data_IF_094567687134
#
_entry.id   IF_094567687134
#
_cell.length_a   1.000
_cell.length_b   1.000
_cell.length_c   1.000
_cell.angle_alpha   90.00
_cell.angle_beta   90.00
_cell.angle_gamma   90.00
#
_symmetry.space_group_name_H-M   'P 1'
#
loop_
_entity.id
_entity.type
_entity.pdbx_description
1 polymer ?
#
# COMPACT_ATOMS: atom_id res chain seq x y z
N UNK A 1 -10.38 17.15 10.80
CA UNK A 1 -9.09 17.06 11.25
C UNK A 1 -8.13 16.89 10.08
N UNK A 2 -7.88 17.79 9.56
CA UNK A 2 -6.57 18.25 8.21
C UNK A 2 -5.54 18.49 9.20
N UNK A 3 -6.29 20.09 9.37
CA UNK A 3 -4.98 21.01 10.83
C UNK A 3 -3.75 20.15 12.07
N UNK A 4 -4.53 19.02 12.26
CA UNK A 4 -4.28 18.21 13.63
C UNK A 4 -3.17 17.22 12.73
N UNK A 5 -3.45 16.32 11.53
CA UNK A 5 -2.60 15.73 10.77
C UNK A 5 -1.52 16.57 10.69
N UNK A 6 -1.33 17.81 9.78
CA UNK A 6 -0.05 18.77 9.68
C UNK A 6 0.91 18.79 11.31
N UNK A 7 0.02 19.55 11.97
CA UNK A 7 0.43 19.80 13.10
C UNK A 7 1.18 18.72 13.93
N UNK A 8 0.24 17.24 14.18
CA UNK A 8 1.00 16.26 14.32
C UNK A 8 2.25 15.96 13.75
N UNK A 9 1.90 15.79 12.40
CA UNK A 9 3.26 16.06 11.33
C UNK A 9 4.56 16.50 11.43
N UNK A 10 4.88 18.01 11.94
CA UNK A 10 5.45 18.78 12.55
C UNK A 10 5.94 18.64 13.40
N UNK A 11 5.36 18.68 14.81
CA UNK A 11 5.41 17.76 16.14
C UNK A 11 6.35 16.65 16.17
N UNK A 12 6.67 15.66 15.09
CA UNK A 12 6.74 14.61 14.96
C UNK A 12 6.26 13.46 15.92
N UNK A 13 4.65 13.75 15.96
CA UNK A 13 3.76 13.14 16.57
C UNK A 13 3.39 11.98 15.64
N UNK A 14 3.43 11.71 14.51
CA UNK A 14 3.27 11.16 13.26
C UNK A 14 4.36 11.39 12.61
N UNK A 15 5.40 10.08 12.16
CA UNK A 15 6.59 9.79 11.45
C UNK A 15 6.03 9.46 10.39
N UNK A 16 6.40 9.65 9.12
CA UNK A 16 6.16 8.79 7.88
C UNK A 16 7.28 7.85 7.71
N UNK A 17 7.19 6.91 7.66
CA UNK A 17 8.54 5.16 7.16
C UNK A 17 9.51 5.90 6.76
N UNK A 18 10.68 5.48 7.71
CA UNK A 18 11.78 5.56 6.33
C UNK A 18 11.64 5.33 5.01
N UNK A 19 12.03 6.01 4.28
CA UNK A 19 12.24 5.59 2.69
C UNK A 19 11.01 6.50 2.04
N UNK A 20 10.06 6.49 2.64
CA UNK A 20 8.88 7.01 1.86
C UNK A 20 8.84 8.16 1.37
N UNK A 21 9.48 9.52 1.79
CA UNK A 21 9.17 10.70 0.83
C UNK A 21 10.24 10.15 -0.70
N UNK A 22 11.52 9.42 0.02
CA UNK A 22 12.47 9.15 -1.48
C UNK A 22 11.61 8.37 -2.18
N UNK A 23 10.79 7.68 -2.17
CA UNK A 23 10.09 6.76 -2.60
C UNK A 23 8.80 7.95 -3.61
N UNK A 24 8.21 8.31 -3.05
CA UNK A 24 7.01 8.96 -3.86
C UNK A 24 7.92 10.07 -4.65
N UNK A 25 9.39 11.01 -3.94
CA UNK A 25 9.86 11.58 -5.27
C UNK A 25 10.57 10.45 -6.54
N UNK A 26 10.65 9.60 -6.03
CA UNK A 26 11.42 9.01 -7.06
C UNK A 26 10.17 8.58 -8.21
N UNK A 27 8.84 7.89 -7.53
CA UNK A 27 7.75 7.80 -8.71
C UNK A 27 7.83 9.59 -9.04
N UNK A 28 7.63 10.27 -8.85
CA UNK A 28 7.30 11.56 -9.52
C UNK A 28 8.67 12.16 -10.22
N UNK A 29 9.39 11.53 -10.21
CA UNK A 29 10.46 11.32 -11.56
C UNK A 29 10.87 10.89 -12.62
N UNK A 30 11.28 11.48 -13.85
CA UNK A 30 11.29 10.50 -15.21
C UNK A 30 11.79 8.72 -15.11
N UNK A 31 11.74 8.66 -15.60
CA UNK A 31 10.90 7.86 -16.53
C UNK A 31 9.35 7.83 -15.87
N UNK A 32 9.37 7.20 -14.75
CA UNK A 32 7.99 6.39 -13.99
C UNK A 32 7.02 7.41 -13.45
N UNK A 33 7.01 8.65 -13.58
CA UNK A 33 6.10 9.56 -13.56
C UNK A 33 5.20 9.54 -14.91
N UNK A 34 5.52 9.25 -16.52
CA UNK A 34 4.99 9.61 -17.27
C UNK A 34 4.42 8.36 -17.54
N UNK A 35 4.27 6.97 -16.70
CA UNK A 35 3.71 6.04 -16.84
C UNK A 35 2.76 5.88 -15.69
N UNK A 36 3.16 6.29 -14.68
CA UNK A 36 1.88 6.37 -13.49
C UNK A 36 1.04 6.89 -13.45
N UNK A 37 -0.24 6.87 -12.98
CA UNK A 37 -1.76 7.78 -13.27
C UNK A 37 -1.78 8.38 -11.99
N UNK A 38 -1.44 7.89 -10.83
CA UNK A 38 -1.33 8.71 -9.76
C UNK A 38 -0.57 8.02 -8.33
N UNK A 39 -0.77 8.51 -7.39
CA UNK A 39 -0.71 7.50 -5.97
C UNK A 39 -1.03 7.97 -5.34
N UNK A 40 -2.08 6.88 -4.54
CA UNK A 40 -3.30 6.85 -3.99
C UNK A 40 -2.86 6.24 -2.56
N UNK A 41 -3.68 6.78 -1.30
CA UNK A 41 -3.61 5.39 0.05
C UNK A 41 -4.54 5.23 0.13
N UNK A 42 -4.91 3.92 0.70
CA UNK A 42 -6.38 3.15 0.51
C UNK A 42 -6.03 2.72 2.36
N UNK A 43 -6.75 3.21 3.16
CA UNK A 43 -6.58 3.25 4.58
C UNK A 43 -8.39 2.60 4.81
N UNK A 44 -8.07 1.84 6.23
CA UNK A 44 -9.38 1.54 6.93
C UNK A 44 -9.24 2.21 8.49
N UNK A 45 -8.38 3.31 8.16
CA UNK A 45 -8.30 4.37 9.41
C UNK A 45 -9.60 5.10 9.31
N UNK A 46 -10.20 5.97 10.37
CA UNK A 46 -10.89 6.99 10.44
C UNK A 46 -11.73 8.18 10.17
N UNK A 47 -10.31 9.17 9.43
CA UNK A 47 -10.45 10.09 9.32
C UNK A 47 -9.32 10.18 7.98
N UNK A 48 -9.55 10.61 6.70
CA UNK A 48 -9.59 10.62 5.27
C UNK A 48 -8.51 12.12 5.80
N UNK A 49 -9.47 12.93 6.21
CA UNK A 49 -9.02 14.26 6.19
C UNK A 49 -8.05 14.18 6.80
N UNK A 50 -7.32 13.79 8.36
CA UNK A 50 -6.54 13.82 9.07
C UNK A 50 -4.86 13.23 8.11
N UNK A 51 -5.02 12.01 7.43
CA UNK A 51 -4.45 11.50 6.75
C UNK A 51 -4.15 12.26 5.49
N UNK A 52 -4.60 12.98 5.12
CA UNK A 52 -4.33 13.98 4.48
C UNK A 52 -3.74 15.23 4.88
N UNK A 53 -3.91 15.78 5.91
CA UNK A 53 -3.05 16.50 6.99
C UNK A 53 -1.64 16.32 6.84
N UNK A 54 -1.41 15.22 7.21
CA UNK A 54 -0.05 14.15 7.33
C UNK A 54 0.71 14.18 5.92
N UNK A 55 0.07 13.54 5.04
CA UNK A 55 0.50 13.42 3.64
C UNK A 55 0.44 14.97 2.91
N UNK A 56 0.00 16.47 3.39
CA UNK A 56 0.16 17.22 3.12
C UNK A 56 1.03 18.32 2.03
N UNK A 57 2.10 17.47 2.21
CA UNK A 57 3.60 18.02 1.77
C UNK A 57 4.19 16.72 0.88
N UNK A 58 3.89 15.27 0.63
CA UNK A 58 4.30 14.81 -0.05
C UNK A 58 3.50 14.57 -1.33
N UNK A 59 4.00 14.13 -2.53
CA UNK A 59 2.90 13.73 -3.82
C UNK A 59 2.17 13.22 -3.85
N UNK A 60 1.01 12.62 -3.20
CA UNK A 60 -0.33 12.03 -2.68
C UNK A 60 -1.26 12.40 -3.58
N UNK A 61 -2.27 11.35 -4.87
CA UNK A 61 -3.13 12.00 -5.70
C UNK A 61 -4.75 11.87 -4.57
N UNK A 62 -4.52 11.02 -4.36
CA UNK A 62 -5.51 10.88 -3.27
C UNK A 62 -5.76 10.25 -2.02
N UNK A 63 -6.65 10.10 -0.99
CA UNK A 63 -6.54 9.42 0.18
C UNK A 63 -8.26 9.04 0.48
N UNK A 64 -7.83 7.82 0.16
CA UNK A 64 -9.48 6.60 0.53
C UNK A 64 -9.60 6.04 1.73
N UNK A 65 -10.13 6.91 2.87
CA UNK A 65 -10.57 6.09 3.87
C UNK A 65 -11.96 6.69 4.29
N UNK A 66 -12.04 6.25 5.59
CA UNK A 66 -12.96 6.63 6.35
C UNK A 66 -13.16 8.10 6.81
N UNK A 67 -14.38 9.13 6.79
CA UNK A 67 -14.40 10.40 7.47
C UNK A 67 -15.85 9.97 8.80
N UNK A 68 -15.44 11.51 9.49
CA UNK A 68 -16.71 11.33 10.02
C UNK A 68 -17.59 12.71 9.66
N UNK A 69 -18.61 12.41 9.70
CA UNK A 69 -19.80 13.50 9.70
C UNK A 69 -19.88 14.47 10.57
N UNK A 70 -19.33 15.62 10.72
CA UNK A 70 -19.23 16.40 11.62
C UNK A 70 -20.88 16.59 12.33
N UNK A 71 -21.89 16.62 11.71
CA UNK A 71 -23.28 16.88 11.91
C UNK A 71 -23.86 15.81 12.30
N UNK A 72 -23.58 14.92 12.26
CA UNK A 72 -24.34 13.36 13.52
C UNK A 72 -23.18 12.47 13.87
N UNK A 73 -21.98 12.87 13.35
CA UNK A 73 -20.50 11.60 13.93
C UNK A 73 -21.06 10.52 13.21
N UNK A 74 -21.65 10.07 11.98
CA UNK A 74 -21.57 9.21 11.08
C UNK A 74 -20.44 8.93 10.77
N UNK A 75 -20.11 7.69 10.21
CA UNK A 75 -19.14 6.84 9.58
C UNK A 75 -19.13 6.54 8.09
N UNK A 76 -19.09 7.50 7.19
CA UNK A 76 -18.83 6.92 5.72
C UNK A 76 -17.23 7.20 5.05
N UNK A 77 -17.24 5.99 4.27
CA UNK A 77 -15.93 5.90 3.52
C UNK A 77 -16.21 6.77 2.16
N UNK A 78 -15.84 7.70 2.25
CA UNK A 78 -16.24 8.56 0.85
C UNK A 78 -15.62 8.32 -0.70
N UNK A 79 -16.53 7.84 -1.60
CA UNK A 79 -15.34 7.70 -2.85
C UNK A 79 -14.46 8.96 -3.06
N UNK A 80 -13.01 8.57 -3.41
CA UNK A 80 -12.00 9.27 -4.17
C UNK A 80 -12.98 10.26 -5.49
N UNK A 81 -13.91 9.58 -6.47
CA UNK A 81 -14.84 10.11 -7.05
C UNK A 81 -16.51 10.07 -7.05
N UNK A 82 -16.73 11.16 -6.54
CA UNK A 82 -18.30 11.26 -6.42
C UNK A 82 -18.58 11.64 -8.12
N UNK A 83 -19.36 10.63 -8.80
CA UNK A 83 -21.26 10.84 -8.54
C UNK A 83 -21.83 9.92 -9.01
N UNK A 84 -22.64 9.17 -8.77
CA UNK A 84 -23.27 7.77 -8.98
C UNK A 84 -22.42 6.61 -8.88
N UNK A 85 -22.38 6.15 -7.83
CA UNK A 85 -21.51 4.88 -7.96
C UNK A 85 -22.59 3.78 -7.24
N UNK A 86 -23.02 2.92 -8.25
CA UNK A 86 -24.25 2.22 -8.23
C UNK A 86 -24.17 1.06 -6.50
N UNK A 87 -25.13 0.83 -5.89
CA UNK A 87 -25.41 0.45 -4.54
C UNK A 87 -24.94 -0.81 -4.93
N UNK A 88 -23.85 -1.15 -4.16
CA UNK A 88 -22.88 -2.51 -3.64
C UNK A 88 -21.40 -2.44 -4.70
N UNK A 89 -21.20 -1.52 -5.64
CA UNK A 89 -19.78 -1.30 -6.06
C UNK A 89 -18.60 -0.82 -5.11
N UNK A 90 -19.33 -0.27 -3.65
CA UNK A 90 -17.86 0.53 -3.27
C UNK A 90 -18.63 -0.02 -1.48
N UNK A 91 -18.00 0.17 -0.99
CA UNK A 91 -17.82 -0.48 0.91
C UNK A 91 -18.20 1.05 1.17
N UNK A 92 -19.75 1.04 2.41
CA UNK A 92 -20.25 1.95 3.13
C UNK A 92 -19.12 2.51 4.09
N UNK A 93 -18.14 1.87 4.57
CA UNK A 93 -17.40 1.25 5.65
C UNK A 93 -16.41 0.68 5.46
N UNK A 94 -14.90 1.01 5.28
CA UNK A 94 -13.38 0.86 4.80
C UNK A 94 -13.17 0.59 6.26
N UNK A 95 -13.67 -0.79 6.89
CA UNK A 95 -12.86 -1.35 7.63
C UNK A 95 -12.57 -2.61 8.48
N UNK A 96 -12.32 -3.70 7.57
CA UNK A 96 -11.95 -5.22 6.99
C UNK A 96 -10.91 -5.07 5.65
N UNK A 97 -10.08 -6.19 5.34
CA UNK A 97 -9.29 -6.26 4.13
C UNK A 97 -10.25 -6.21 3.08
N UNK A 98 -11.79 -6.94 2.87
CA UNK A 98 -12.93 -7.22 1.86
C UNK A 98 -13.22 -5.95 1.52
N UNK A 99 -13.25 -4.87 2.26
CA UNK A 99 -13.87 -3.38 2.21
C UNK A 99 -12.60 -2.68 1.24
N UNK A 100 -11.29 -2.80 1.56
CA UNK A 100 -9.99 -2.26 0.75
C UNK A 100 -10.24 -3.02 -0.16
N UNK A 101 -10.33 -4.06 -0.44
CA UNK A 101 -10.43 -5.33 -1.73
C UNK A 101 -11.37 -4.60 -2.87
N UNK A 102 -12.39 -4.61 -2.29
CA UNK A 102 -13.48 -3.66 -2.75
C UNK A 102 -13.47 -2.59 -3.18
N UNK A 103 -13.40 -1.83 -2.51
CA UNK A 103 -12.62 -0.04 -3.20
C UNK A 103 -11.79 -0.38 -3.85
N UNK A 104 -10.13 -0.89 -3.99
CA UNK A 104 -9.24 -1.29 -4.82
C UNK A 104 -9.99 -1.50 -6.30
N UNK A 105 -10.83 -2.68 -6.43
CA UNK A 105 -11.61 -3.37 -7.54
C UNK A 105 -12.38 -2.20 -8.59
N UNK A 106 -12.88 -1.43 -7.62
CA UNK A 106 -13.93 -0.13 -8.06
C UNK A 106 -13.28 0.54 -8.95
N UNK A 107 -11.77 1.01 -7.96
CA UNK A 107 -10.63 2.38 -8.62
C UNK A 107 -10.04 1.74 -9.86
N UNK A 108 -10.09 0.43 -9.91
CA UNK A 108 -9.31 -0.33 -10.81
C UNK A 108 -10.56 0.10 -12.18
N UNK A 109 -11.57 -0.58 -12.01
CA UNK A 109 -12.63 -0.23 -13.11
C UNK A 109 -13.09 1.07 -13.44
N UNK A 110 -12.55 2.13 -12.55
CA UNK A 110 -13.01 3.65 -13.15
C UNK A 110 -11.60 4.10 -13.80
N UNK A 111 -10.32 3.59 -13.63
CA UNK A 111 -9.11 4.04 -14.47
C UNK A 111 -9.07 3.30 -15.70
N UNK A 112 -9.90 1.75 -15.65
CA UNK A 112 -9.57 1.37 -17.16
C UNK A 112 -10.54 1.87 -18.21
N UNK A 113 -11.96 1.96 -17.10
CA UNK A 113 -12.58 3.22 -18.00
C UNK A 113 -12.42 4.38 -18.49
N UNK A 114 -11.53 5.30 -17.52
CA UNK A 114 -11.60 6.37 -17.98
C UNK A 114 -10.16 6.58 -18.84
N UNK A 115 -9.32 5.39 -18.94
CA UNK A 115 -7.89 5.11 -19.55
C UNK A 115 -7.99 3.84 -19.97
N UNK A 116 -8.88 3.28 -21.25
CA UNK A 116 -9.16 1.72 -21.79
C UNK A 116 -7.58 1.06 -22.41
N UNK A 117 -6.72 2.35 -22.86
CA UNK A 117 -5.13 2.07 -23.23
C UNK A 117 -4.00 2.01 -22.24
N UNK A 118 -4.21 2.36 -20.98
CA UNK A 118 -3.41 2.24 -19.87
C UNK A 118 -3.70 0.60 -19.14
N UNK A 119 -2.22 -0.54 -18.55
CA UNK A 119 -2.85 -1.90 -18.61
C UNK A 119 -3.93 -2.02 -17.17
N UNK A 120 -4.05 -0.99 -16.72
CA UNK A 120 -4.66 -1.05 -15.29
C UNK A 120 -4.04 -2.09 -14.11
N UNK A 121 -2.28 -1.60 -14.28
CA UNK A 121 -1.66 -2.55 -13.35
C UNK A 121 -1.29 -1.43 -12.13
N UNK A 122 -1.89 -1.87 -11.03
CA UNK A 122 -1.54 -1.66 -9.58
C UNK A 122 -0.17 -2.35 -8.93
N UNK A 123 0.67 -1.34 -8.26
CA UNK A 123 1.45 -1.72 -7.54
C UNK A 123 0.94 -1.26 -6.14
N UNK A 124 0.75 -2.25 -5.31
CA UNK A 124 0.10 -2.49 -4.28
C UNK A 124 1.06 -2.00 -2.83
N UNK A 125 0.74 -1.96 -1.68
CA UNK A 125 2.05 -1.75 -1.00
C UNK A 125 0.73 -2.10 0.82
N UNK A 126 1.54 -3.17 1.06
CA UNK A 126 0.37 -2.95 2.60
C UNK A 126 1.31 -4.02 3.85
N UNK A 127 1.44 -3.73 4.56
CA UNK A 127 1.95 -4.27 5.94
C UNK A 127 1.29 -5.11 7.53
N UNK A 128 -0.23 -5.24 6.84
CA UNK A 128 -1.55 -5.62 7.85
C UNK A 128 -1.99 -6.35 7.26
N UNK A 129 -2.69 -7.33 8.02
CA UNK A 129 -3.58 -8.48 7.86
C UNK A 129 -4.89 -7.73 6.49
N UNK A 130 -4.85 -6.45 6.90
CA UNK A 130 -6.16 -5.82 6.32
C UNK A 130 -5.75 -5.67 4.53
N UNK A 131 -4.41 -5.76 4.73
CA UNK A 131 -3.80 -5.77 3.22
C UNK A 131 -3.70 -7.51 2.13
N UNK A 132 -3.86 -8.37 2.91
CA UNK A 132 -3.46 -9.83 2.53
C UNK A 132 -4.36 -9.77 0.92
N UNK A 133 -5.86 -9.37 1.18
CA UNK A 133 -6.76 -9.68 0.17
C UNK A 133 -6.31 -9.26 -1.16
N UNK A 134 -5.68 -7.53 -1.02
CA UNK A 134 -5.55 -6.38 -2.16
C UNK A 134 -4.21 -6.81 -2.85
N UNK A 135 -3.13 -7.85 -2.01
CA UNK A 135 -1.42 -8.17 -2.04
C UNK A 135 -2.15 -9.62 -3.23
N UNK A 136 -2.80 -10.72 -2.44
CA UNK A 136 -2.91 -11.65 -3.06
C UNK A 136 -4.04 -11.28 -4.69
N UNK A 137 -4.71 -10.16 -5.17
CA UNK A 137 -5.05 -9.75 -5.82
C UNK A 137 -4.30 -8.93 -7.24
N UNK A 138 -3.57 -8.19 -6.51
CA UNK A 138 -2.49 -7.06 -7.22
C UNK A 138 -1.55 -7.47 -7.62
N UNK A 139 -0.79 -8.26 -6.45
CA UNK A 139 0.31 -8.64 -6.43
C UNK A 139 1.19 -7.01 -5.59
N UNK A 140 2.08 -6.79 -5.30
CA UNK A 140 3.02 -6.03 -5.12
C UNK A 140 3.96 -6.17 -3.79
N UNK A 141 4.24 -5.23 -3.01
CA UNK A 141 5.43 -5.40 -1.86
C UNK A 141 4.79 -5.21 -0.12
N UNK A 142 5.10 -6.38 0.40
CA UNK A 142 4.79 -6.38 2.35
C UNK A 142 5.69 -5.55 2.48
N UNK A 143 5.59 -4.26 3.44
CA UNK A 143 6.26 -3.53 4.29
C UNK A 143 6.25 -4.17 5.60
N UNK A 144 7.42 -4.76 5.96
CA UNK A 144 7.61 -5.83 7.08
C UNK A 144 8.72 -5.02 8.32
N UNK A 145 9.14 -4.21 8.64
CA UNK A 145 10.29 -3.44 9.87
C UNK A 145 10.71 -4.77 10.42
N UNK A 146 9.78 -5.78 11.12
CA UNK A 146 9.90 -6.97 11.88
C UNK A 146 10.83 -8.37 11.05
N UNK A 147 10.83 -7.92 10.17
CA UNK A 147 11.27 -9.84 9.26
C UNK A 147 12.73 -9.64 9.23
N UNK A 148 13.60 -8.55 9.92
CA UNK A 148 14.85 -8.76 9.53
C UNK A 148 15.78 -9.90 11.15
N UNK A 149 15.12 -9.40 11.99
CA UNK A 149 15.21 -9.69 13.11
C UNK A 149 14.98 -11.33 13.36
N UNK A 150 14.57 -12.03 12.63
CA UNK A 150 13.97 -13.56 12.37
C UNK A 150 14.77 -14.16 11.26
N UNK A 151 15.86 -13.37 10.82
CA UNK A 151 17.00 -14.06 9.27
C UNK A 151 18.36 -14.75 9.98
N UNK A 152 18.74 -13.74 11.10
CA UNK A 152 20.60 -13.92 11.33
C UNK A 152 20.23 -15.25 11.86
N UNK A 153 20.99 -16.28 12.00
CA UNK A 153 21.06 -18.05 11.86
C UNK A 153 22.03 -17.73 13.09
N UNK A 154 22.41 -16.90 14.08
CA UNK A 154 23.46 -16.96 15.01
C UNK A 154 23.55 -18.61 15.69
N UNK A 155 24.59 -19.06 15.15
CA UNK A 155 25.33 -20.61 15.35
C UNK A 155 25.28 -20.36 17.08
N UNK A 156 24.56 -21.06 17.50
CA UNK A 156 24.72 -21.73 19.31
C UNK A 156 23.15 -21.73 19.71
N UNK A 157 22.07 -23.53 19.37
CA UNK A 157 21.33 -23.63 19.54
C UNK A 157 21.36 -23.68 21.49
N UNK A 158 20.61 -22.67 22.04
CA UNK A 158 20.22 -22.86 23.33
C UNK A 158 19.21 -22.30 23.95
N UNK A 159 18.23 -23.10 23.62
CA UNK A 159 16.68 -23.24 24.08
C UNK A 159 16.03 -21.92 24.71
N UNK A 160 15.43 -21.28 22.92
CA UNK A 160 14.69 -20.08 23.05
C UNK A 160 13.98 -20.20 21.52
N UNK A 161 12.53 -20.27 21.33
CA UNK A 161 11.64 -19.23 21.87
C UNK A 161 11.50 -18.15 20.70
N UNK A 162 10.63 -17.95 20.06
CA UNK A 162 9.76 -16.94 19.15
C UNK A 162 10.66 -16.38 17.81
N UNK A 163 10.58 -16.89 16.74
CA UNK A 163 10.68 -15.76 16.00
C UNK A 163 10.05 -14.70 15.97
N UNK A 164 10.71 -13.51 16.23
CA UNK A 164 10.28 -12.15 16.11
C UNK A 164 9.15 -11.57 15.21
N UNK A 165 8.63 -12.19 14.60
CA UNK A 165 7.40 -12.21 13.92
C UNK A 165 6.11 -13.00 14.70
N UNK A 166 5.17 -12.00 15.16
CA UNK A 166 3.68 -12.72 15.34
C UNK A 166 3.03 -13.75 14.49
N UNK A 167 2.66 -15.02 14.62
CA UNK A 167 1.74 -15.47 13.74
C UNK A 167 0.69 -15.05 12.82
N UNK A 168 0.64 -13.86 13.38
CA UNK A 168 -0.43 -12.92 12.77
C UNK A 168 0.23 -11.89 11.77
N UNK A 169 1.34 -11.66 11.44
CA UNK A 169 2.23 -10.76 10.69
C UNK A 169 1.97 -11.25 9.30
N UNK A 170 1.30 -10.29 8.62
CA UNK A 170 1.57 -10.41 7.07
C UNK A 170 2.24 -10.92 6.42
N UNK A 171 3.46 -11.07 6.42
CA UNK A 171 4.64 -11.73 5.82
C UNK A 171 4.85 -13.51 6.12
N UNK A 172 5.12 -13.49 7.51
CA UNK A 172 4.39 -14.47 8.24
C UNK A 172 3.32 -15.65 7.40
N UNK A 173 2.00 -15.01 7.64
CA UNK A 173 1.26 -15.84 6.80
C UNK A 173 1.42 -15.93 5.14
N UNK A 174 1.59 -14.97 4.99
CA UNK A 174 2.24 -15.00 3.13
C UNK A 174 3.33 -16.22 3.32
N UNK A 175 4.37 -16.63 3.90
CA UNK A 175 4.95 -17.95 3.99
C UNK A 175 4.99 -18.81 4.10
N UNK A 176 4.18 -18.96 5.10
CA UNK A 176 3.60 -20.21 6.36
C UNK A 176 2.40 -20.97 6.49
N UNK A 177 1.58 -20.06 6.50
CA UNK A 177 0.35 -20.72 6.12
C UNK A 177 -0.47 -20.47 4.61
N UNK A 178 0.49 -19.48 3.78
CA UNK A 178 -0.39 -19.81 2.54
C UNK A 178 0.73 -20.06 1.33
N UNK A 179 1.88 -20.43 1.98
CA UNK A 179 3.04 -21.57 1.43
C UNK A 179 3.94 -20.43 0.62
N UNK A 180 3.35 -19.10 -0.27
CA UNK A 180 4.13 -18.57 -1.31
C UNK A 180 4.98 -17.91 -1.09
N UNK A 181 6.25 -18.24 -1.82
CA UNK A 181 7.32 -17.21 -2.00
C UNK A 181 7.50 -15.57 -1.76
N UNK A 182 7.87 -15.52 -0.97
CA UNK A 182 7.92 -13.76 -0.60
C UNK A 182 9.09 -13.53 -0.92
N UNK A 183 9.97 -13.30 -1.60
CA UNK A 183 11.45 -12.81 -1.70
C UNK A 183 11.75 -11.56 -1.08
N UNK A 184 13.18 -10.98 -0.95
CA UNK A 184 13.09 -9.72 -0.26
C UNK A 184 13.22 -8.75 -1.77
N UNK A 185 12.70 -7.39 -1.42
CA UNK A 185 13.11 -6.95 -2.95
C UNK A 185 13.99 -6.57 -3.58
N UNK A 186 15.09 -7.34 -2.98
CA UNK A 186 16.50 -6.76 -3.40
C UNK A 186 16.66 -8.23 -4.74
N UNK A 187 15.97 -9.09 -4.17
CA UNK A 187 16.00 -10.92 -5.18
C UNK A 187 14.88 -10.56 -5.43
N UNK A 188 13.84 -9.96 -5.84
CA UNK A 188 12.72 -9.79 -7.27
C UNK A 188 13.22 -10.35 -8.56
N UNK A 189 12.49 -11.14 -8.43
CA UNK A 189 12.93 -11.95 -9.56
C UNK A 189 11.36 -11.59 -10.75
N UNK A 190 10.24 -11.67 -10.62
CA UNK A 190 9.30 -12.13 -11.41
C UNK A 190 8.05 -11.82 -10.28
N UNK A 191 8.45 -12.58 -8.85
CA UNK A 191 7.25 -13.02 -8.17
C UNK A 191 5.74 -11.64 -7.82
N UNK A 192 4.63 -12.56 -7.79
CA UNK A 192 3.77 -11.68 -7.54
C UNK A 192 3.86 -10.53 -6.56
N UNK A 193 4.41 -11.12 -4.92
CA UNK A 193 4.53 -10.76 -3.91
C UNK A 193 5.83 -10.66 -3.24
N UNK A 194 6.82 -9.74 -3.36
CA UNK A 194 8.00 -9.26 -2.38
C UNK A 194 7.52 -8.60 -1.35
N UNK A 195 8.56 -8.48 -0.38
CA UNK A 195 8.56 -7.76 0.58
C UNK A 195 9.74 -7.02 0.96
N UNK A 196 9.72 -5.64 1.72
CA UNK A 196 10.78 -4.88 1.82
C UNK A 196 10.89 -4.66 3.68
N UNK A 197 11.88 -4.44 3.90
CA UNK A 197 11.65 -3.88 5.41
C UNK A 197 10.91 -2.40 6.03
N UNK A 198 11.50 -1.59 4.66
CA UNK A 198 10.98 0.10 4.93
C UNK A 198 11.04 0.13 3.48
N UNK A 199 11.07 1.94 3.39
CA UNK A 199 11.01 1.84 1.78
C UNK A 199 12.04 2.37 0.85
N UNK A 200 13.02 2.13 2.10
CA UNK A 200 14.01 2.61 1.53
C UNK A 200 15.13 1.23 0.49
N UNK A 201 14.81 0.22 0.88
CA UNK A 201 14.93 -1.08 0.07
C UNK A 201 14.37 -0.89 -1.23
N UNK A 202 13.20 -0.53 -1.03
CA UNK A 202 12.36 -0.52 -2.59
C UNK A 202 13.22 0.37 -3.63
N UNK A 203 13.83 1.51 -3.16
CA UNK A 203 14.66 2.66 -4.12
C UNK A 203 15.33 2.07 -4.60
N UNK A 204 16.55 1.24 -3.78
CA UNK A 204 17.66 0.40 -4.41
C UNK A 204 17.66 -0.80 -4.96
N UNK A 205 15.77 -1.24 -5.26
CA UNK A 205 15.85 -1.91 -6.18
C UNK A 205 15.30 -1.89 -7.23
N UNK A 206 15.43 -2.92 -8.36
CA UNK A 206 14.65 -3.08 -9.81
C UNK A 206 13.40 -3.35 -9.68
N UNK A 207 12.68 -3.00 -9.19
CA UNK A 207 10.91 -4.11 -8.65
C UNK A 207 10.22 -2.70 -9.41
N UNK A 208 10.34 -1.42 -9.43
CA UNK A 208 9.29 -0.97 -9.87
C UNK A 208 9.72 -0.38 -11.35
N UNK A 209 10.96 -0.50 -11.67
CA UNK A 209 11.42 -0.56 -13.24
C UNK A 209 11.08 -1.64 -13.78
N UNK A 210 11.09 -2.69 -13.13
CA UNK A 210 10.62 -3.76 -14.18
C UNK A 210 8.88 -3.81 -13.87
N UNK A 211 8.67 -3.84 -12.61
CA UNK A 211 6.87 -3.85 -13.02
C UNK A 211 6.51 -2.35 -14.16
N UNK A 212 6.97 -1.60 -14.67
CA UNK A 212 6.84 -0.45 -14.96
C UNK A 212 6.81 -1.12 -16.34
N UNK A 213 7.72 -1.59 -16.89
CA UNK A 213 8.56 -2.45 -18.12
C UNK A 213 7.51 -3.35 -18.57
N UNK A 214 6.99 -4.14 -17.69
CA UNK A 214 5.64 -5.03 -18.12
C UNK A 214 4.81 -4.48 -18.51
N UNK A 215 4.58 -3.17 -17.84
CA UNK A 215 3.23 -2.25 -18.48
C UNK A 215 3.38 -1.65 -19.85
N UNK A 216 4.22 -1.96 -20.55
CA UNK A 216 4.26 -1.10 -21.45
C UNK A 216 4.20 -2.28 -22.93
N UNK A 217 2.94 -1.74 -23.77
CA UNK A 217 2.55 -2.67 -24.62
C UNK A 217 3.91 -2.92 -25.65
N UNK A 218 4.13 -3.92 -25.85
CA UNK A 218 4.66 -4.14 -27.36
C UNK A 218 4.14 -4.11 -28.38
N UNK A 219 4.97 -2.83 -28.93
CA UNK A 219 4.63 -2.71 -29.92
C UNK A 219 4.27 -3.92 -31.32
N UNK A 220 2.76 -3.69 -31.17
CA UNK A 220 2.13 -4.35 -32.66
C UNK A 220 1.81 -3.10 -33.84
#
# INVERSE_FOLDING_TARGET
MFRRGQEHREKNVVKLRNGFSDLIHLIQSPPIVEIIDGIQVLSVNWSASYIRGVLSREGISSVISNDINPADGSVDALPAISDNIASGDWPSILSVGSDKLSALRYLRRQQQKAKPKLLGEIVYFGDSITDLECLLEFGGIVVSPKAETAQRPDTRATNSSKTGLSGNDLLQVLRTRLNYNVPHVSEYKDEPICWAHDFSDIKGSSFLQKRAANVRPTNA
#
